data_IF_154795090677
#
_entry.id   IF_154795090677
#
_cell.length_a   1.000
_cell.length_b   1.000
_cell.length_c   1.000
_cell.angle_alpha   90.00
_cell.angle_beta   90.00
_cell.angle_gamma   90.00
#
_symmetry.space_group_name_H-M   'P 1'
#
loop_
_entity.id
_entity.type
_entity.pdbx_description
1 polymer ?
#
# COMPACT_ATOMS: atom_id res chain seq x y z
N UNK A 1 15.79 4.65 0.46
CA UNK A 1 15.22 3.22 1.28
C UNK A 1 14.04 3.07 0.83
N UNK A 2 13.59 1.97 0.17
CA UNK A 2 12.78 1.97 -0.55
C UNK A 2 11.44 1.91 0.38
N UNK A 3 10.13 2.30 -0.64
CA UNK A 3 8.81 2.59 -0.33
C UNK A 3 8.17 1.25 0.15
N UNK A 4 7.84 1.25 1.40
CA UNK A 4 7.54 0.37 2.16
C UNK A 4 5.46 0.37 2.20
N UNK A 5 4.82 -0.78 1.78
CA UNK A 5 3.47 -0.20 2.54
C UNK A 5 3.03 -1.96 2.38
N UNK A 6 2.02 -1.85 3.14
CA UNK A 6 0.94 -3.13 3.18
C UNK A 6 -0.46 -2.91 2.71
N UNK A 7 -0.60 -3.84 2.24
CA UNK A 7 -2.18 -3.74 0.89
C UNK A 7 -2.87 -5.02 1.82
N UNK A 8 -4.13 -4.47 2.27
CA UNK A 8 -5.12 -5.30 2.44
C UNK A 8 -5.76 -6.56 1.08
N UNK A 9 -6.62 -7.44 1.50
CA UNK A 9 -6.55 -8.07 -0.19
C UNK A 9 -7.35 -8.16 -0.81
N UNK A 10 -7.78 -7.09 -1.11
CA UNK A 10 -8.47 -5.97 -2.16
C UNK A 10 -7.75 -5.73 -3.21
N UNK A 11 -6.10 -5.21 -2.55
CA UNK A 11 -5.34 -4.38 -3.46
C UNK A 11 -4.27 -5.25 -4.17
N UNK A 12 -4.57 -6.53 -4.37
CA UNK A 12 -3.64 -7.32 -4.91
C UNK A 12 -2.64 -7.13 -6.09
N UNK A 13 -3.70 -6.52 -6.88
CA UNK A 13 -3.05 -5.85 -8.43
C UNK A 13 -2.46 -4.12 -8.46
N UNK A 14 -3.02 -3.87 -7.41
CA UNK A 14 -1.74 -2.33 -6.90
C UNK A 14 -0.61 -3.09 -6.52
N UNK A 15 -0.94 -4.07 -5.72
CA UNK A 15 0.15 -4.96 -4.92
C UNK A 15 1.62 -4.91 -5.60
N UNK A 16 1.27 -5.73 -6.81
CA UNK A 16 2.19 -6.37 -8.03
C UNK A 16 2.58 -5.20 -8.52
N UNK A 17 1.73 -4.12 -9.13
CA UNK A 17 1.89 -2.75 -9.37
C UNK A 17 2.79 -2.02 -8.88
N UNK A 18 3.35 -1.80 -7.68
CA UNK A 18 4.00 -1.38 -6.81
C UNK A 18 5.24 -2.16 -6.41
N UNK A 19 5.40 -3.36 -6.56
CA UNK A 19 6.63 -4.32 -6.51
C UNK A 19 7.21 -4.09 -7.39
N UNK A 20 6.47 -4.20 -8.84
CA UNK A 20 7.94 -3.96 -10.06
C UNK A 20 8.04 -2.73 -10.33
N UNK A 21 7.62 -1.32 -9.50
CA UNK A 21 8.51 -0.26 -9.54
C UNK A 21 9.13 -0.33 -8.17
N UNK A 22 9.36 -1.39 -7.85
CA UNK A 22 10.32 -1.25 -6.64
C UNK A 22 10.31 -1.29 -5.26
N UNK A 23 8.85 -1.33 -4.67
CA UNK A 23 8.27 -1.02 -3.38
C UNK A 23 8.30 -2.50 -3.13
N UNK A 24 8.88 -1.93 -1.21
CA UNK A 24 8.34 -3.67 -0.73
C UNK A 24 6.64 -3.09 -0.07
N UNK A 25 6.17 -4.26 -0.92
CA UNK A 25 4.51 -4.37 -0.83
C UNK A 25 4.34 -5.71 -0.08
N UNK A 26 4.11 -5.99 1.51
CA UNK A 26 3.18 -6.82 1.89
C UNK A 26 1.90 -6.85 1.49
N UNK A 27 1.78 -8.32 1.08
CA UNK A 27 0.36 -8.05 0.91
C UNK A 27 -0.75 -9.00 1.79
N UNK A 28 -1.89 -8.87 2.26
CA UNK A 28 -2.66 -9.48 3.00
C UNK A 28 -3.10 -10.79 2.58
N UNK A 29 -3.49 -11.92 2.91
CA UNK A 29 -4.46 -13.10 2.74
C UNK A 29 -5.42 -12.59 2.36
N UNK A 30 -6.44 -13.35 1.54
CA UNK A 30 -8.07 -13.48 1.55
C UNK A 30 -8.35 -13.68 2.53
N UNK A 31 -9.49 -13.20 3.46
CA UNK A 31 -9.74 -13.40 4.59
C UNK A 31 -9.17 -12.85 5.82
N UNK A 32 -8.23 -12.49 5.96
CA UNK A 32 -6.73 -11.96 6.90
C UNK A 32 -7.63 -10.76 7.46
N UNK A 33 -7.81 -10.44 8.97
CA UNK A 33 -8.40 -9.53 9.46
C UNK A 33 -7.49 -7.85 9.15
N UNK A 34 -8.50 -7.06 8.38
CA UNK A 34 -7.77 -5.73 8.98
C UNK A 34 -7.21 -5.58 9.19
N UNK A 35 -7.40 -5.66 11.03
CA UNK A 35 -6.25 -5.22 11.82
C UNK A 35 -4.95 -5.94 11.81
N UNK A 36 -4.50 -7.02 10.84
CA UNK A 36 -3.14 -7.92 11.20
C UNK A 36 -2.16 -6.83 10.13
N UNK A 37 -3.38 -5.35 9.15
CA UNK A 37 -2.81 -4.70 8.54
C UNK A 37 -2.36 -3.75 9.43
N UNK A 38 -2.83 -3.21 10.06
CA UNK A 38 -2.86 -2.41 11.56
C UNK A 38 -1.17 -2.83 12.23
N UNK A 39 -1.34 -4.05 12.80
CA UNK A 39 -0.57 -4.75 13.49
C UNK A 39 1.26 -4.65 12.26
N UNK A 40 1.10 -5.08 11.33
CA UNK A 40 2.10 -4.57 10.80
C UNK A 40 3.28 -3.59 10.05
N UNK A 41 1.89 -2.46 10.14
CA UNK A 41 2.23 -0.66 9.56
C UNK A 41 2.96 -0.40 10.75
N UNK A 42 2.41 -1.04 12.01
CA UNK A 42 2.92 -0.26 13.46
C UNK A 42 4.35 -1.06 13.41
N UNK A 43 4.46 -2.09 13.38
CA UNK A 43 5.78 -3.22 13.98
C UNK A 43 6.51 -2.54 12.69
N UNK A 44 6.64 -2.97 11.89
CA UNK A 44 7.23 -2.66 10.25
C UNK A 44 7.69 -1.11 10.13
N UNK A 45 6.71 -0.42 10.59
CA UNK A 45 7.17 0.91 9.80
C UNK A 45 6.43 1.13 8.42
N UNK A 46 5.28 0.19 7.99
CA UNK A 46 4.76 0.19 6.73
C UNK A 46 3.56 1.40 6.51
N UNK A 47 3.50 1.89 5.63
CA UNK A 47 2.45 2.47 4.81
C UNK A 47 1.18 1.26 4.64
N UNK A 48 -0.59 2.04 5.49
CA UNK A 48 -1.17 0.74 5.15
C UNK A 48 -1.57 1.33 3.84
N UNK A 49 -2.09 0.57 2.76
CA UNK A 49 -2.97 1.05 1.53
C UNK A 49 -4.17 0.08 1.46
N UNK A 50 -5.59 0.47 1.39
CA UNK A 50 -6.89 -0.27 1.72
C UNK A 50 -8.02 0.62 1.17
N UNK A 51 -8.86 0.15 0.98
CA UNK A 51 -10.23 0.91 0.07
C UNK A 51 -11.65 0.41 0.78
N UNK A 52 -12.36 1.18 0.85
CA UNK A 52 -13.68 1.12 1.23
C UNK A 52 -13.77 1.51 2.74
N UNK A 53 -14.55 1.22 3.51
CA UNK A 53 -15.09 1.43 5.06
C UNK A 53 -13.86 0.70 5.82
N UNK A 54 -12.89 -0.36 5.52
CA UNK A 54 -11.57 -0.43 6.43
C UNK A 54 -10.59 0.81 6.24
N UNK A 55 -10.74 1.45 5.83
CA UNK A 55 -9.62 2.99 5.85
C UNK A 55 -10.10 3.84 7.18
N UNK A 56 -11.59 4.19 7.55
CA UNK A 56 -11.20 4.60 8.85
C UNK A 56 -11.30 4.52 9.92
N UNK A 57 -11.34 2.79 9.96
CA UNK A 57 -10.97 1.90 10.77
C UNK A 57 -9.39 2.00 10.80
N UNK A 58 -8.49 1.31 9.58
CA UNK A 58 -7.05 1.24 10.29
C UNK A 58 -6.15 2.78 10.23
N UNK A 59 -7.08 3.80 9.44
CA UNK A 59 -6.16 5.52 9.92
C UNK A 59 -6.54 5.34 11.31
N UNK A 60 -7.41 5.24 11.98
CA UNK A 60 -7.67 5.31 13.46
C UNK A 60 -6.72 4.84 14.43
N UNK A 61 -6.07 3.34 13.77
CA UNK A 61 -4.89 2.73 14.77
C UNK A 61 -3.56 2.98 14.13
N UNK A 62 -3.70 4.13 13.13
CA UNK A 62 -1.86 4.69 12.80
C UNK A 62 -1.98 5.97 12.72
N UNK A 63 -0.92 6.18 13.09
CA UNK A 63 -0.60 7.69 13.02
C UNK A 63 -0.92 8.32 11.57
N UNK A 64 -1.25 9.70 11.61
CA UNK A 64 -1.67 10.52 10.41
C UNK A 64 -0.67 10.09 9.16
N UNK A 65 -1.00 10.37 7.94
CA UNK A 65 0.16 9.75 7.25
C UNK A 65 0.66 8.82 6.35
N UNK A 66 -0.39 7.54 7.61
CA UNK A 66 0.02 6.06 7.64
C UNK A 66 -0.77 5.26 7.06
N UNK A 67 -1.99 5.71 6.76
CA UNK A 67 -2.51 5.48 6.05
C UNK A 67 -3.15 5.98 4.63
N UNK A 68 -3.74 5.11 3.86
CA UNK A 68 -4.31 5.81 1.87
C UNK A 68 -5.49 5.18 1.92
N UNK A 69 -6.49 5.88 1.46
CA UNK A 69 -7.68 4.85 0.94
C UNK A 69 -7.06 5.36 -0.79
N UNK A 70 -7.26 3.96 -1.38
CA UNK A 70 -7.20 3.85 -2.49
C UNK A 70 -8.66 3.94 -3.71
N UNK A 71 -8.27 4.89 -4.64
CA UNK A 71 -9.90 4.55 -5.16
C UNK A 71 -9.67 3.14 -6.25
N UNK A 72 -10.48 2.81 -6.22
CA UNK A 72 -10.80 1.14 -6.65
C UNK A 72 -11.84 1.21 -8.11
N UNK A 73 -12.12 2.34 -8.68
CA UNK A 73 -12.30 2.99 -9.88
C UNK A 73 -11.44 2.50 -10.79
N UNK A 74 -9.94 2.85 -10.70
CA UNK A 74 -9.14 3.62 -11.29
C UNK A 74 -8.13 1.87 -11.62
N UNK A 75 -7.22 1.78 -12.51
CA UNK A 75 -6.52 0.59 -13.23
C UNK A 75 -5.80 0.36 -12.14
N UNK A 76 -5.09 -0.96 -11.79
CA UNK A 76 -3.87 -1.09 -10.98
C UNK A 76 -2.71 -0.01 -11.78
N UNK A 77 -2.47 0.34 -12.46
CA UNK A 77 -0.99 1.26 -12.71
C UNK A 77 -1.02 2.89 -12.76
N UNK A 78 -3.13 3.11 -12.80
CA UNK A 78 -3.13 4.43 -12.15
C UNK A 78 -3.23 4.72 -10.42
N UNK A 79 -3.72 4.04 -10.11
CA UNK A 79 -3.69 3.59 -8.39
C UNK A 79 -1.99 3.51 -8.07
N UNK A 80 -1.17 2.82 -8.84
CA UNK A 80 0.05 2.80 -8.39
C UNK A 80 0.74 4.38 -8.27
N UNK A 81 0.11 5.06 -9.50
CA UNK A 81 1.06 6.32 -10.22
C UNK A 81 0.68 7.28 -8.79
N UNK A 82 -1.10 7.10 -7.95
CA UNK A 82 -1.46 8.06 -7.33
C UNK A 82 -0.87 7.68 -5.89
N UNK A 83 -0.73 6.60 -5.12
CA UNK A 83 0.00 5.91 -4.08
C UNK A 83 1.51 7.00 -4.43
N UNK A 84 2.37 6.51 -5.78
CA UNK A 84 3.52 7.12 -5.61
C UNK A 84 3.92 8.79 -5.65
N UNK A 85 2.45 8.81 -5.97
CA UNK A 85 2.66 11.33 -6.00
C UNK A 85 2.03 11.36 -4.76
N UNK A 86 1.31 10.53 -3.85
CA UNK A 86 1.00 10.94 -2.69
C UNK A 86 2.26 10.92 -1.09
N UNK A 87 2.65 10.04 -1.57
CA UNK A 87 3.87 10.05 -0.49
C UNK A 87 5.17 10.37 -1.22
N UNK A 88 5.05 11.26 -2.30
CA UNK A 88 6.23 11.60 -3.18
C UNK A 88 7.88 10.66 -3.21
N UNK A 89 7.12 9.85 -3.64
CA UNK A 89 7.77 8.26 -4.13
C UNK A 89 8.55 8.81 -5.53
N UNK A 90 9.71 9.26 -5.69
CA UNK A 90 9.95 8.39 -6.95
C UNK A 90 10.73 7.59 -7.21
N UNK A 91 10.17 7.45 -9.08
CA UNK A 91 10.63 6.03 -9.25
C UNK A 91 12.04 6.19 -10.34
N UNK A 92 12.77 5.52 -10.63
CA UNK A 92 14.13 5.67 -11.30
C UNK A 92 13.48 4.26 -12.56
N UNK A 93 14.31 4.16 -13.44
CA UNK A 93 14.57 3.25 -14.37
C UNK A 93 15.08 1.93 -13.29
N UNK A 94 16.23 2.00 -12.28
CA UNK A 94 16.79 1.04 -12.00
C UNK A 94 15.73 0.82 -10.77
N UNK A 95 14.78 1.07 -10.67
CA UNK A 95 13.82 0.59 -9.79
C UNK A 95 13.20 -0.59 -10.27
N UNK A 96 13.24 -0.63 -11.29
CA UNK A 96 12.37 -1.87 -11.88
C UNK A 96 12.19 -2.76 -11.85
N UNK A 97 11.70 -3.48 -11.58
CA UNK A 97 11.57 -5.13 -11.00
C UNK A 97 13.26 -5.18 -10.01
N UNK A 98 13.14 -4.54 -9.58
CA UNK A 98 14.43 -4.51 -8.24
C UNK A 98 13.72 -5.49 -6.79
N UNK A 99 12.24 -5.55 -6.81
CA UNK A 99 11.85 -6.77 -5.65
C UNK A 99 10.97 -8.09 -6.03
#
# INVERSE_FOLDING_TARGET
RAFRAVCDSMLHGLARSLRCLGADVLTLGAGEDHRRAAEVARQEGRIILTSGLPYHKLRAQVGAGRCMSVDCSLKARQQAKAVLKHFNVRVTPADIFSR
#
